data_IF_984372699189
#
_entry.id   IF_984372699189
#
_cell.length_a   1.000
_cell.length_b   1.000
_cell.length_c   1.000
_cell.angle_alpha   90.00
_cell.angle_beta   90.00
_cell.angle_gamma   90.00
#
_symmetry.space_group_name_H-M   'P 1'
#
loop_
_entity.id
_entity.type
_entity.pdbx_description
1 polymer ?
#
# COMPACT_ATOMS: atom_id res chain seq x y z
N UNK A 1 23.91 -0.77 10.87
CA UNK A 1 25.16 -1.22 10.78
C UNK A 1 25.76 -0.87 9.75
N UNK A 2 26.78 0.07 9.61
CA UNK A 2 27.75 1.04 8.46
C UNK A 2 28.32 -0.23 8.28
N UNK A 3 27.86 -1.68 7.45
CA UNK A 3 29.21 -2.32 6.54
C UNK A 3 30.73 -1.95 5.64
N UNK A 4 31.73 -1.62 6.57
CA UNK A 4 32.82 -1.17 6.26
C UNK A 4 33.49 -1.82 5.28
N UNK A 5 33.47 -1.88 3.85
CA UNK A 5 33.79 -2.91 2.96
C UNK A 5 34.91 -1.84 1.85
N UNK A 6 35.92 -2.73 1.07
CA UNK A 6 36.62 -1.64 0.27
C UNK A 6 35.86 -2.12 -1.08
N UNK A 7 35.80 -1.40 -1.73
CA UNK A 7 35.22 -1.08 -2.78
C UNK A 7 36.50 0.05 -4.20
N UNK A 8 36.44 -0.79 -5.49
CA UNK A 8 36.90 0.24 -6.92
C UNK A 8 36.49 -0.01 -7.60
N UNK A 9 35.97 1.11 -8.26
CA UNK A 9 35.04 1.16 -9.59
C UNK A 9 36.25 0.75 -10.89
N UNK A 10 35.97 0.02 -11.26
CA UNK A 10 36.49 -0.51 -12.49
C UNK A 10 36.24 -0.07 -13.83
N UNK A 11 35.15 0.36 -14.06
CA UNK A 11 33.96 0.77 -14.84
C UNK A 11 32.56 1.87 -14.66
N UNK A 12 32.53 2.49 -15.15
CA UNK A 12 31.70 3.85 -15.10
C UNK A 12 31.04 4.28 -15.98
N UNK A 13 29.72 4.10 -16.32
CA UNK A 13 28.90 4.99 -17.08
C UNK A 13 28.09 5.84 -17.07
N UNK A 14 27.69 6.48 -17.41
CA UNK A 14 26.80 7.67 -17.46
C UNK A 14 25.73 7.86 -18.50
N UNK A 15 24.31 7.50 -18.81
CA UNK A 15 23.47 7.59 -19.78
C UNK A 15 23.52 9.13 -20.16
N UNK A 16 23.86 9.41 -21.42
CA UNK A 16 23.29 10.56 -21.44
C UNK A 16 22.29 11.21 -22.28
N UNK A 17 21.30 10.35 -22.66
CA UNK A 17 19.98 10.34 -23.25
C UNK A 17 19.14 9.83 -21.55
N UNK A 18 17.61 10.30 -21.78
CA UNK A 18 16.91 9.95 -20.90
C UNK A 18 16.63 8.29 -20.46
N UNK A 19 16.89 7.37 -21.69
CA UNK A 19 16.09 6.59 -21.84
C UNK A 19 17.56 5.42 -21.88
N UNK A 20 18.28 6.08 -21.47
CA UNK A 20 19.87 5.33 -21.70
C UNK A 20 20.07 5.04 -20.23
N UNK A 21 20.23 3.38 -19.64
CA UNK A 21 20.90 3.25 -18.51
C UNK A 21 22.66 4.01 -17.79
N UNK A 22 22.54 3.97 -16.97
CA UNK A 22 23.89 4.13 -16.35
C UNK A 22 24.11 3.11 -15.54
N UNK A 23 25.68 2.56 -15.64
CA UNK A 23 25.99 1.57 -15.01
C UNK A 23 27.21 1.86 -14.26
N UNK A 24 27.69 1.29 -13.37
CA UNK A 24 29.33 1.03 -12.90
C UNK A 24 29.52 -0.48 -12.70
N UNK A 25 31.07 -1.01 -12.80
CA UNK A 25 31.31 -2.13 -12.82
C UNK A 25 32.24 -1.55 -11.45
N UNK A 26 31.82 -2.24 -10.07
CA UNK A 26 32.88 -2.60 -8.71
C UNK A 26 33.34 -3.85 -8.73
N UNK A 27 34.41 -3.65 -8.21
CA UNK A 27 35.13 -4.75 -7.33
C UNK A 27 35.06 -4.03 -6.07
N UNK A 28 34.62 -5.66 -5.07
CA UNK A 28 34.30 -5.30 -4.00
C UNK A 28 34.69 -6.41 -2.83
N UNK A 29 35.23 -6.01 -2.29
CA UNK A 29 36.33 -6.77 -0.99
C UNK A 29 36.10 -6.66 0.71
N UNK A 30 35.81 -7.98 1.33
CA UNK A 30 35.59 -7.95 2.49
C UNK A 30 36.79 -8.49 3.26
N UNK A 31 36.63 -8.06 4.58
CA UNK A 31 37.84 -8.47 5.60
C UNK A 31 37.98 -10.40 5.54
N UNK A 32 36.88 -10.95 5.33
CA UNK A 32 36.25 -12.70 5.00
C UNK A 32 35.42 -13.02 4.39
N UNK A 33 35.25 -13.96 4.10
CA UNK A 33 34.18 -14.67 3.21
C UNK A 33 32.68 -14.50 3.56
N UNK A 34 32.46 -14.43 5.27
CA UNK A 34 30.80 -13.73 5.79
C UNK A 34 31.09 -12.23 6.04
N UNK A 35 31.71 -11.76 5.75
CA UNK A 35 31.97 -10.19 6.00
C UNK A 35 32.21 -9.47 4.05
N UNK A 36 32.61 -10.42 3.37
CA UNK A 36 32.33 -10.59 1.56
C UNK A 36 30.68 -10.24 1.57
N UNK A 37 30.02 -12.03 2.13
CA UNK A 37 28.65 -12.28 1.53
C UNK A 37 27.62 -11.27 2.07
N UNK A 38 28.33 -10.79 3.39
CA UNK A 38 26.97 -9.84 4.05
C UNK A 38 27.48 -8.52 3.34
N UNK A 39 28.37 -7.91 2.80
CA UNK A 39 28.27 -6.63 1.79
C UNK A 39 27.93 -6.60 0.49
N UNK A 40 27.83 -8.02 0.26
CA UNK A 40 27.38 -8.79 -1.04
C UNK A 40 25.76 -8.53 -0.85
N UNK A 41 25.13 -9.23 -0.10
CA UNK A 41 23.69 -8.70 0.17
C UNK A 41 23.08 -7.37 0.23
N UNK A 42 24.16 -6.78 0.68
CA UNK A 42 23.23 -5.79 1.26
C UNK A 42 22.84 -4.61 0.00
N UNK A 43 24.24 -4.89 -1.45
CA UNK A 43 24.09 -4.18 -2.13
C UNK A 43 23.30 -4.89 -3.60
N UNK A 44 22.82 -6.34 -3.70
CA UNK A 44 22.07 -7.00 -4.19
C UNK A 44 20.57 -6.23 -4.01
N UNK A 45 20.54 -6.10 -2.80
CA UNK A 45 19.04 -5.28 -2.68
C UNK A 45 18.50 -3.73 -3.08
N UNK A 46 19.89 -3.32 -3.76
CA UNK A 46 20.13 -2.22 -4.36
C UNK A 46 19.82 -2.52 -5.57
N UNK A 47 19.81 -3.77 -6.43
CA UNK A 47 19.71 -3.59 -7.67
C UNK A 47 21.37 -4.31 -8.24
N UNK A 48 22.50 -3.90 -7.17
CA UNK A 48 23.60 -4.73 -7.99
C UNK A 48 23.12 -6.40 -8.37
N UNK A 49 24.55 -6.71 -9.31
CA UNK A 49 24.48 -8.37 -9.76
C UNK A 49 25.91 -8.69 -10.12
N UNK A 50 26.15 -9.80 -10.14
CA UNK A 50 27.57 -10.73 -9.98
C UNK A 50 27.75 -10.21 -11.46
N UNK A 51 28.87 -9.66 -11.83
CA UNK A 51 29.53 -10.53 -12.93
C UNK A 51 29.08 -11.77 -14.03
N UNK A 52 29.15 -12.78 -12.97
CA UNK A 52 29.07 -14.21 -12.96
C UNK A 52 27.97 -14.81 -12.83
N UNK A 53 26.61 -15.17 -13.33
CA UNK A 53 25.40 -15.55 -13.00
C UNK A 53 25.91 -17.04 -13.04
N UNK A 54 25.16 -17.62 -11.60
CA UNK A 54 25.17 -18.74 -10.77
C UNK A 54 23.64 -19.14 -10.99
N UNK A 55 22.81 -19.88 -11.45
CA UNK A 55 21.88 -20.69 -11.62
C UNK A 55 21.13 -20.53 -9.79
N UNK A 56 19.76 -20.34 -9.77
CA UNK A 56 19.05 -20.08 -8.33
C UNK A 56 19.17 -21.56 -7.44
N UNK A 57 19.11 -21.92 -6.56
CA UNK A 57 19.33 -22.86 -5.54
C UNK A 57 17.87 -23.38 -5.06
N UNK A 58 17.37 -24.55 -5.62
CA UNK A 58 16.00 -24.59 -4.72
C UNK A 58 15.82 -25.58 -3.60
N UNK A 59 15.37 -25.69 -3.08
CA UNK A 59 15.30 -26.78 -1.81
C UNK A 59 13.45 -26.96 -1.48
N UNK A 60 13.27 -28.45 -1.51
CA UNK A 60 11.97 -28.82 -0.98
C UNK A 60 11.13 -28.28 -0.14
N UNK A 61 9.91 -27.93 0.23
CA UNK A 61 9.36 -27.62 1.66
C UNK A 61 9.32 -28.43 2.50
N UNK A 62 9.43 -28.56 3.55
CA UNK A 62 9.94 -29.68 4.38
C UNK A 62 8.15 -30.27 4.80
N UNK A 63 7.70 -29.37 4.90
CA UNK A 63 6.33 -29.34 5.37
C UNK A 63 5.71 -28.42 4.74
N UNK A 64 3.94 -28.85 4.97
CA UNK A 64 3.09 -27.81 4.89
C UNK A 64 3.25 -26.27 5.48
N UNK A 65 3.42 -25.72 5.35
CA UNK A 65 3.40 -23.89 5.95
C UNK A 65 5.16 -23.94 6.49
N UNK A 66 5.83 -24.19 5.79
CA UNK A 66 7.01 -24.43 6.34
C UNK A 66 8.68 -24.39 5.42
N UNK A 67 9.09 -23.83 5.40
CA UNK A 67 9.97 -23.05 4.27
C UNK A 67 11.40 -23.52 4.84
N UNK A 68 12.01 -23.63 4.03
CA UNK A 68 14.11 -24.29 4.53
C UNK A 68 14.48 -23.32 5.39
N UNK A 69 15.28 -23.24 5.98
CA UNK A 69 15.64 -22.45 6.92
C UNK A 69 16.98 -21.11 6.41
N UNK A 70 17.61 -21.18 4.80
CA UNK A 70 17.80 -20.54 4.10
C UNK A 70 17.42 -19.96 2.76
N UNK A 71 15.85 -19.83 3.24
CA UNK A 71 15.29 -19.70 1.96
C UNK A 71 15.34 -18.32 1.72
N UNK A 72 15.11 -17.71 0.39
CA UNK A 72 14.78 -16.17 0.33
C UNK A 72 14.06 -15.38 0.33
N UNK A 73 13.97 -14.25 1.15
CA UNK A 73 13.08 -13.51 1.66
C UNK A 73 12.86 -12.56 0.91
N UNK A 74 11.54 -12.26 0.28
CA UNK A 74 11.06 -11.43 -0.68
C UNK A 74 11.02 -9.75 -0.33
N UNK A 75 11.46 -8.84 -1.26
CA UNK A 75 11.18 -7.44 -1.15
C UNK A 75 9.88 -7.33 -2.05
N UNK A 76 9.52 -5.76 -2.11
CA UNK A 76 8.05 -5.55 -2.81
C UNK A 76 8.47 -4.91 -4.10
N UNK A 77 9.99 -5.30 -4.13
CA UNK A 77 10.56 -5.03 -5.62
C UNK A 77 10.07 -5.91 -6.68
N UNK A 78 10.37 -5.21 -7.90
CA UNK A 78 9.98 -6.49 -8.91
C UNK A 78 11.46 -7.40 -8.95
N UNK A 79 11.55 -8.81 -9.02
CA UNK A 79 12.20 -9.85 -8.68
C UNK A 79 12.38 -10.66 -10.02
N UNK A 80 13.56 -11.11 -10.30
CA UNK A 80 13.77 -11.94 -11.26
C UNK A 80 14.72 -13.26 -10.51
N UNK A 81 14.26 -14.56 -10.98
CA UNK A 81 15.07 -15.89 -11.11
C UNK A 81 15.93 -16.20 -11.85
N UNK A 82 17.11 -16.93 -11.67
CA UNK A 82 18.02 -17.32 -13.28
C UNK A 82 17.69 -18.61 -12.95
N UNK A 83 16.98 -19.04 -13.82
CA UNK A 83 16.86 -20.89 -14.03
C UNK A 83 17.11 -21.30 -15.52
N UNK A 84 17.75 -22.44 -15.93
CA UNK A 84 18.09 -22.98 -17.16
C UNK A 84 18.61 -22.22 -18.04
N UNK A 85 19.20 -21.07 -17.43
CA UNK A 85 20.06 -20.52 -18.32
C UNK A 85 19.06 -19.24 -19.02
N UNK A 86 18.01 -18.73 -18.05
CA UNK A 86 17.03 -17.75 -18.70
C UNK A 86 16.93 -16.92 -17.10
N UNK A 87 16.32 -15.44 -17.56
CA UNK A 87 15.91 -14.88 -16.27
C UNK A 87 14.31 -15.40 -16.05
N UNK A 88 13.76 -15.26 -15.22
CA UNK A 88 12.01 -15.48 -15.17
C UNK A 88 11.12 -14.78 -14.28
N UNK A 89 10.50 -13.85 -14.86
CA UNK A 89 9.92 -12.97 -13.78
C UNK A 89 9.19 -13.49 -12.50
N UNK A 90 9.70 -13.24 -10.77
CA UNK A 90 8.53 -13.17 -9.76
C UNK A 90 7.23 -13.19 -9.65
N UNK A 91 6.35 -13.66 -9.81
CA UNK A 91 5.42 -13.15 -9.79
C UNK A 91 4.54 -13.01 -8.37
N UNK A 92 3.47 -11.87 -8.22
CA UNK A 92 2.62 -11.71 -7.20
C UNK A 92 3.80 -11.18 -6.18
N UNK A 93 4.12 -10.03 -6.09
CA UNK A 93 5.85 -9.83 -5.62
C UNK A 93 5.10 -9.53 -4.50
N UNK A 94 5.31 -9.69 -3.51
CA UNK A 94 5.07 -9.11 -1.58
C UNK A 94 6.02 -9.05 -1.03
N UNK A 95 6.38 -7.96 0.03
CA UNK A 95 7.37 -8.25 0.70
C UNK A 95 7.14 -9.54 2.46
N UNK A 96 8.43 -9.76 2.63
CA UNK A 96 8.78 -10.91 3.57
C UNK A 96 7.74 -11.69 3.08
N UNK A 97 7.78 -12.52 1.94
CA UNK A 97 7.22 -13.96 1.56
C UNK A 97 8.33 -14.95 0.63
N UNK A 98 8.66 -15.98 0.41
CA UNK A 98 9.45 -16.71 -0.21
C UNK A 98 9.01 -16.54 -1.75
N UNK A 99 10.20 -17.16 -2.40
CA UNK A 99 9.22 -17.73 -4.37
C UNK A 99 9.46 -19.20 -4.55
N UNK A 100 8.54 -19.81 -4.90
CA UNK A 100 7.95 -20.67 -5.06
C UNK A 100 8.28 -21.08 -6.39
N UNK A 101 8.69 -22.02 -6.86
CA UNK A 101 9.19 -21.85 -8.69
C UNK A 101 8.57 -23.58 -8.83
N UNK A 102 7.69 -23.35 -10.24
CA UNK A 102 7.34 -24.24 -11.14
C UNK A 102 8.31 -24.94 -11.81
N UNK A 103 8.98 -25.93 -11.88
CA UNK A 103 10.18 -26.06 -12.98
C UNK A 103 9.88 -26.38 -14.37
N UNK A 104 8.46 -27.29 -13.90
CA UNK A 104 8.22 -27.73 -15.18
C UNK A 104 7.48 -26.64 -16.27
N UNK A 105 6.68 -26.09 -15.95
CA UNK A 105 6.38 -24.88 -16.39
C UNK A 105 6.94 -23.54 -16.38
N UNK A 106 8.19 -23.11 -16.02
CA UNK A 106 9.07 -22.35 -15.91
C UNK A 106 8.21 -20.74 -15.23
N UNK A 107 8.00 -21.22 -14.08
CA UNK A 107 6.91 -20.20 -13.45
C UNK A 107 7.84 -19.83 -12.19
N UNK A 108 7.53 -18.88 -11.47
CA UNK A 108 7.63 -18.24 -10.13
C UNK A 108 6.99 -17.16 -9.79
N UNK A 109 6.29 -17.70 -8.27
CA UNK A 109 5.87 -16.78 -7.84
C UNK A 109 6.03 -16.78 -6.07
N UNK A 110 6.20 -15.51 -5.91
CA UNK A 110 5.72 -14.81 -4.23
C UNK A 110 4.71 -15.87 -3.45
N UNK A 111 4.93 -16.40 -2.93
CA UNK A 111 3.84 -17.22 -1.52
C UNK A 111 4.00 -16.84 -0.55
N UNK A 112 2.77 -16.87 0.11
CA UNK A 112 2.73 -16.28 1.83
C UNK A 112 2.71 -18.01 2.35
N UNK A 113 3.56 -17.81 3.28
CA UNK A 113 3.95 -19.29 4.25
C UNK A 113 2.77 -20.05 4.46
N UNK A 114 1.45 -19.59 4.95
CA UNK A 114 0.46 -20.31 4.83
C UNK A 114 -0.25 -21.03 3.73
N UNK A 115 0.61 -20.72 3.01
CA UNK A 115 0.19 -20.98 1.28
C UNK A 115 1.19 -22.12 0.89
N UNK A 116 2.44 -22.62 1.69
CA UNK A 116 3.26 -23.26 0.92
C UNK A 116 2.54 -24.70 1.33
N UNK A 117 3.43 -25.96 0.58
CA UNK A 117 3.00 -27.04 0.85
C UNK A 117 4.06 -27.73 0.37
N UNK A 118 4.22 -29.20 1.19
CA UNK A 118 5.31 -29.98 1.46
C UNK A 118 5.86 -30.54 0.11
N UNK A 119 7.25 -29.80 -0.14
CA UNK A 119 7.96 -30.77 -1.41
C UNK A 119 7.83 -29.49 -2.94
N UNK A 120 7.05 -28.16 -2.13
CA UNK A 120 6.65 -27.02 -2.94
C UNK A 120 8.70 -26.55 -3.09
N UNK A 121 9.55 -26.34 -4.42
CA UNK A 121 10.61 -25.70 -4.58
C UNK A 121 10.85 -24.12 -4.03
N UNK A 122 11.40 -23.99 -3.19
CA UNK A 122 11.67 -22.57 -2.89
C UNK A 122 13.09 -22.05 -2.76
N UNK A 123 13.29 -21.26 -3.18
CA UNK A 123 14.24 -20.37 -3.28
C UNK A 123 15.00 -19.99 -2.37
N UNK A 124 16.46 -20.60 -2.40
CA UNK A 124 17.29 -20.35 -1.00
C UNK A 124 18.78 -19.46 -1.67
N UNK A 125 19.13 -18.95 -0.10
CA UNK A 125 19.95 -18.07 -0.65
C UNK A 125 19.63 -17.07 -1.72
N UNK A 126 21.50 -16.12 -1.80
CA UNK A 126 20.89 -15.51 -2.77
C UNK A 126 21.14 -15.48 -4.25
N UNK A 127 21.94 -16.76 -4.42
CA UNK A 127 22.25 -16.80 -6.10
C UNK A 127 21.08 -17.09 -7.02
N UNK A 128 21.79 -16.68 -8.26
CA UNK A 128 20.74 -16.33 -9.36
C UNK A 128 19.10 -15.86 -8.84
N UNK A 129 19.36 -14.93 -7.93
CA UNK A 129 18.02 -13.69 -7.73
C UNK A 129 18.41 -12.87 -8.08
N UNK A 130 17.61 -11.88 -8.57
CA UNK A 130 18.02 -10.46 -8.95
C UNK A 130 16.91 -9.50 -8.96
N UNK A 131 17.24 -8.20 -7.80
CA UNK A 131 16.45 -7.19 -8.12
C UNK A 131 15.99 -6.56 -9.11
N UNK A 132 14.92 -6.00 -9.37
CA UNK A 132 14.78 -4.43 -10.57
C UNK A 132 14.17 -3.32 -9.55
N UNK A 133 15.09 -2.74 -8.88
CA UNK A 133 14.55 -1.38 -7.78
C UNK A 133 13.99 -0.70 -9.59
N UNK A 134 12.82 -0.16 -8.80
CA UNK A 134 12.03 1.20 -9.77
C UNK A 134 12.71 2.57 -9.69
N UNK A 135 13.03 2.98 -11.23
CA UNK A 135 13.91 3.98 -11.33
C UNK A 135 13.40 4.90 -10.63
N UNK A 136 13.88 5.63 -9.90
CA UNK A 136 13.61 7.07 -9.45
C UNK A 136 13.56 7.67 -11.14
N UNK A 137 12.17 8.42 -11.15
CA UNK A 137 12.13 9.45 -12.29
C UNK A 137 13.18 10.72 -12.09
N UNK A 138 13.78 10.63 -12.98
CA UNK A 138 15.11 12.07 -13.59
C UNK A 138 13.85 13.38 -13.31
N UNK A 139 12.97 13.27 -13.42
CA UNK A 139 12.07 14.61 -13.32
C UNK A 139 11.91 14.87 -12.25
N UNK A 140 11.77 15.98 -11.74
CA UNK A 140 11.19 16.50 -10.51
C UNK A 140 11.92 16.14 -8.74
N UNK A 141 13.34 15.80 -8.92
CA UNK A 141 13.89 15.02 -8.21
C UNK A 141 14.07 16.69 -7.43
N UNK A 142 13.23 17.39 -6.68
CA UNK A 142 13.53 18.54 -6.14
C UNK A 142 15.27 18.61 -5.90
N UNK A 143 15.47 19.47 -5.49
CA UNK A 143 17.37 19.57 -5.24
C UNK A 143 17.32 19.90 -3.72
N UNK A 144 15.59 19.70 -2.42
CA UNK A 144 15.58 19.96 -1.29
C UNK A 144 15.70 17.80 -1.28
N UNK A 145 15.43 17.26 -2.11
CA UNK A 145 15.46 15.62 -1.31
C UNK A 145 16.06 15.16 -1.07
N UNK A 146 17.64 15.78 -0.94
CA UNK A 146 18.52 15.19 -0.15
C UNK A 146 18.40 16.00 1.47
N UNK A 147 17.89 17.00 1.27
CA UNK A 147 18.17 17.75 3.06
C UNK A 147 16.86 17.47 3.80
N UNK A 148 15.40 16.49 2.97
CA UNK A 148 14.50 16.20 3.61
C UNK A 148 14.19 14.54 3.79
N UNK A 149 13.89 13.85 5.19
CA UNK A 149 13.10 12.93 4.62
C UNK A 149 11.64 13.33 3.92
N UNK A 150 11.32 12.42 3.72
CA UNK A 150 10.13 12.25 2.55
C UNK A 150 8.95 12.58 3.58
N UNK A 151 9.16 13.02 4.67
CA UNK A 151 8.09 13.73 5.60
C UNK A 151 8.63 14.81 6.13
N UNK A 152 8.16 15.78 5.12
CA UNK A 152 8.62 17.75 6.31
C UNK A 152 7.30 18.09 6.48
N UNK A 153 6.96 18.78 7.40
CA UNK A 153 6.15 19.43 8.38
C UNK A 153 6.49 20.60 7.48
N UNK A 154 7.37 21.02 6.86
CA UNK A 154 7.77 22.62 6.40
C UNK A 154 7.66 22.59 4.78
N UNK A 155 6.86 21.40 4.28
CA UNK A 155 6.44 22.16 2.96
C UNK A 155 4.96 22.37 2.89
N UNK A 156 4.98 23.62 1.93
CA UNK A 156 3.53 24.03 1.88
C UNK A 156 2.25 22.94 1.49
N UNK A 157 1.28 22.52 2.79
CA UNK A 157 0.42 21.44 2.00
C UNK A 157 0.15 21.78 0.83
N UNK A 158 -0.96 23.08 0.96
CA UNK A 158 -1.33 22.99 -0.16
C UNK A 158 -0.72 22.61 -1.62
N UNK A 159 0.71 22.73 -1.49
CA UNK A 159 1.85 22.58 -3.31
C UNK A 159 1.83 20.80 -3.09
N UNK A 160 1.22 20.01 -1.70
CA UNK A 160 1.56 18.89 -1.84
C UNK A 160 0.38 18.32 -2.14
N UNK A 161 -0.62 19.19 -1.73
CA UNK A 161 -2.06 18.35 -2.09
C UNK A 161 -2.19 18.76 -3.79
N UNK A 162 -1.44 19.53 -3.93
CA UNK A 162 -1.78 20.17 -5.87
C UNK A 162 -1.17 18.88 -6.45
N UNK A 163 0.24 18.20 -6.06
CA UNK A 163 1.15 17.23 -6.69
C UNK A 163 0.30 15.90 -6.70
N UNK A 164 -0.54 15.41 -5.06
CA UNK A 164 -1.01 14.75 -4.99
C UNK A 164 -2.58 14.59 -5.70
N UNK A 165 -3.35 15.88 -6.03
CA UNK A 165 -4.14 15.73 -6.98
C UNK A 165 -4.03 15.65 -8.36
N UNK A 166 -2.98 16.44 -9.15
CA UNK A 166 -2.51 15.93 -10.36
C UNK A 166 -1.76 14.03 -10.33
N UNK A 167 -1.16 13.96 -9.19
CA UNK A 167 -1.14 12.67 -9.76
C UNK A 167 -2.08 11.56 -9.19
N UNK A 168 -3.28 11.71 -8.95
CA UNK A 168 -4.59 11.03 -8.86
C UNK A 168 -4.87 11.39 -10.22
N UNK A 169 -5.63 12.52 -10.52
CA UNK A 169 -5.76 12.65 -11.68
C UNK A 169 -4.94 12.12 -13.07
N UNK A 170 -4.22 12.22 -13.13
CA UNK A 170 -3.14 11.52 -14.79
C UNK A 170 -3.24 10.00 -14.23
N UNK A 171 -3.42 9.52 -12.79
CA UNK A 171 -3.66 8.16 -12.75
C UNK A 171 -5.03 7.43 -13.53
N UNK A 172 -5.97 8.06 -13.27
CA UNK A 172 -7.16 8.51 -13.68
C UNK A 172 -7.41 8.43 -14.61
N UNK A 173 -6.76 9.22 -15.63
CA UNK A 173 -6.82 9.84 -16.82
C UNK A 173 -6.13 8.47 -18.09
N UNK A 174 -5.15 7.60 -17.41
CA UNK A 174 -4.23 6.51 -18.38
C UNK A 174 -5.14 5.50 -17.77
N UNK A 175 -6.16 5.35 -17.47
CA UNK A 175 -6.79 4.02 -16.99
C UNK A 175 -6.54 3.66 -15.69
N UNK A 176 -5.67 4.01 -14.64
CA UNK A 176 -5.20 3.36 -13.64
C UNK A 176 -6.29 3.86 -12.44
N UNK A 177 -6.35 2.16 -11.79
CA UNK A 177 -6.23 2.06 -10.66
C UNK A 177 -6.36 2.29 -8.73
N UNK A 178 -7.24 3.17 -8.44
CA UNK A 178 -6.99 3.82 -7.06
C UNK A 178 -7.57 3.24 -5.87
N UNK A 179 -6.97 2.83 -5.27
CA UNK A 179 -7.51 2.31 -3.69
C UNK A 179 -7.33 3.01 -2.77
N UNK A 180 -8.26 3.07 -1.97
CA UNK A 180 -8.19 4.08 -0.63
C UNK A 180 -7.82 3.20 0.49
N UNK A 181 -7.22 3.71 1.71
CA UNK A 181 -6.89 2.43 3.02
C UNK A 181 -7.34 3.78 3.70
N UNK A 182 -8.42 3.44 4.83
CA UNK A 182 -8.87 4.95 5.16
C UNK A 182 -9.65 4.48 6.74
N UNK A 183 -9.49 4.99 7.79
CA UNK A 183 -9.57 5.15 8.94
C UNK A 183 -10.89 5.81 9.70
N UNK A 184 -11.61 6.16 10.71
CA UNK A 184 -12.81 6.34 11.06
C UNK A 184 -12.45 8.23 11.29
N UNK A 185 -11.09 8.39 11.79
CA UNK A 185 -10.85 9.46 11.83
C UNK A 185 -11.17 10.48 10.25
N UNK A 186 -11.32 9.90 9.16
CA UNK A 186 -12.13 10.40 7.82
C UNK A 186 -13.40 11.14 8.00
N UNK A 187 -14.19 10.36 8.90
CA UNK A 187 -15.40 10.29 9.20
C UNK A 187 -15.84 11.44 10.58
N UNK A 188 -14.46 11.57 11.17
CA UNK A 188 -14.79 11.94 12.86
C UNK A 188 -14.34 13.66 12.57
N UNK A 189 -13.53 13.99 11.28
CA UNK A 189 -12.58 15.23 10.98
C UNK A 189 -13.46 15.81 10.03
N UNK A 190 -14.47 15.34 9.81
CA UNK A 190 -15.68 15.92 8.37
C UNK A 190 -14.94 15.69 7.16
N UNK A 191 -14.11 14.99 7.38
CA UNK A 191 -13.59 14.61 6.27
C UNK A 191 -14.45 13.68 5.06
N UNK A 192 -15.29 13.05 5.74
CA UNK A 192 -16.62 11.74 4.82
C UNK A 192 -16.90 11.95 3.68
N UNK A 193 -17.25 13.55 3.65
CA UNK A 193 -17.94 13.80 2.66
C UNK A 193 -17.27 14.25 0.91
N UNK A 194 -15.83 14.94 1.35
CA UNK A 194 -14.75 14.74 0.42
C UNK A 194 -14.41 13.90 -0.24
N UNK A 195 -14.19 12.59 0.73
CA UNK A 195 -14.02 11.24 -0.13
C UNK A 195 -15.29 10.53 -0.61
N UNK A 196 -16.78 10.65 0.16
CA UNK A 196 -17.37 10.02 -0.63
C UNK A 196 -17.93 11.27 -1.87
N UNK A 197 -17.20 12.27 -2.54
CA UNK A 197 -17.23 13.31 -3.58
C UNK A 197 -16.43 12.78 -4.62
N UNK A 198 -14.65 12.14 -3.82
CA UNK A 198 -14.06 11.81 -4.96
C UNK A 198 -14.35 10.54 -5.34
N UNK A 199 -15.07 9.47 -4.92
CA UNK A 199 -15.63 8.19 -5.16
C UNK A 199 -16.69 8.55 -6.21
N UNK A 200 -18.05 9.53 -6.10
CA UNK A 200 -19.07 9.80 -7.20
C UNK A 200 -18.27 10.23 -8.18
N UNK A 201 -17.02 11.04 -8.08
CA UNK A 201 -16.37 11.42 -9.34
C UNK A 201 -15.57 10.47 -10.14
N UNK A 202 -15.21 9.02 -9.93
CA UNK A 202 -14.64 8.37 -10.29
C UNK A 202 -12.91 8.08 -9.88
N UNK A 203 -12.78 8.66 -8.79
CA UNK A 203 -11.61 9.14 -8.87
C UNK A 203 -11.01 7.29 -7.96
N UNK A 204 -11.86 6.81 -7.06
CA UNK A 204 -11.92 5.84 -6.48
C UNK A 204 -11.96 4.33 -6.72
N UNK A 205 -11.44 3.29 -6.80
CA UNK A 205 -12.09 2.14 -7.45
C UNK A 205 -11.87 0.90 -6.87
N UNK A 206 -11.54 1.30 -5.42
CA UNK A 206 -11.68 0.31 -3.97
C UNK A 206 -11.51 0.78 -2.81
N UNK A 207 -11.81 0.22 -1.29
CA UNK A 207 -11.61 1.23 -0.53
C UNK A 207 -11.68 -0.18 0.87
N UNK A 208 -10.38 0.17 1.26
CA UNK A 208 -9.90 -1.27 2.11
C UNK A 208 -9.82 -0.62 3.80
N UNK A 209 -11.03 -1.08 4.43
CA UNK A 209 -11.28 -0.65 5.95
C UNK A 209 -11.78 -1.37 7.02
N UNK A 210 -11.88 -0.79 8.00
CA UNK A 210 -12.57 -1.98 9.16
C UNK A 210 -14.32 -0.87 9.35
N UNK A 211 -14.70 -1.57 10.10
CA UNK A 211 -16.05 -1.73 10.93
C UNK A 211 -16.49 -0.39 11.11
N UNK A 212 -15.25 0.10 11.92
CA UNK A 212 -16.20 1.75 12.55
C UNK A 212 -15.81 2.39 11.65
N UNK A 213 -14.86 2.47 10.46
CA UNK A 213 -15.43 3.49 9.15
C UNK A 213 -16.68 3.36 8.93
N UNK A 214 -17.16 2.49 8.64
CA UNK A 214 -18.30 2.57 8.05
C UNK A 214 -19.51 2.48 8.59
N UNK A 215 -19.20 1.84 9.97
CA UNK A 215 -20.19 2.41 10.95
C UNK A 215 -20.97 3.91 11.61
N UNK A 216 -19.41 4.60 11.49
CA UNK A 216 -19.37 6.16 12.04
C UNK A 216 -19.95 6.88 10.46
N UNK A 217 -19.37 6.41 9.49
CA UNK A 217 -20.03 6.88 8.51
C UNK A 217 -21.85 7.00 7.78
N UNK A 218 -22.17 5.38 8.39
CA UNK A 218 -23.69 5.86 8.39
C UNK A 218 -23.93 6.42 9.89
N UNK A 219 -24.00 6.48 11.10
CA UNK A 219 -24.01 7.69 12.03
C UNK A 219 -24.26 8.60 11.65
N UNK A 220 -23.04 8.91 10.82
CA UNK A 220 -23.23 10.75 10.18
C UNK A 220 -23.71 10.88 9.04
N UNK A 221 -24.31 10.52 8.38
CA UNK A 221 -25.16 10.15 7.36
C UNK A 221 -26.67 10.35 7.92
N UNK A 222 -27.07 9.67 8.96
CA UNK A 222 -28.30 9.18 9.42
C UNK A 222 -28.53 10.33 10.97
N UNK A 223 -27.78 10.46 11.51
CA UNK A 223 -27.38 11.84 12.63
C UNK A 223 -26.95 12.80 12.63
N UNK A 224 -26.23 13.00 11.75
CA UNK A 224 -25.25 14.02 11.82
C UNK A 224 -24.67 14.36 12.49
N UNK A 225 -23.88 13.19 13.27
CA UNK A 225 -22.58 12.87 14.36
C UNK A 225 -21.86 11.79 14.11
N UNK A 226 -20.57 11.81 14.90
CA UNK A 226 -19.46 11.12 14.64
C UNK A 226 -18.97 10.81 16.62
N UNK A 227 -19.08 9.57 16.56
CA UNK A 227 -18.86 9.01 18.18
C UNK A 227 -19.82 10.42 19.55
N UNK A 228 -20.96 10.32 19.15
CA UNK A 228 -21.55 11.31 19.41
C UNK A 228 -21.75 12.87 19.46
N UNK A 229 -20.69 13.30 18.89
CA UNK A 229 -20.85 14.64 18.37
C UNK A 229 -20.94 15.34 17.33
N UNK A 230 -21.77 16.15 16.78
CA UNK A 230 -21.85 16.79 15.52
C UNK A 230 -20.85 16.71 14.61
N UNK A 231 -20.82 16.68 13.34
CA UNK A 231 -19.78 16.56 12.69
C UNK A 231 -19.28 17.97 12.23
N UNK A 232 -20.42 18.66 12.29
CA UNK A 232 -20.48 20.36 11.20
C UNK A 232 -19.67 21.04 12.56
N UNK A 233 -20.25 21.27 13.51
CA UNK A 233 -20.12 22.21 15.11
C UNK A 233 -19.07 21.81 16.33
N UNK A 234 -18.71 20.84 16.08
CA UNK A 234 -18.42 19.63 17.25
C UNK A 234 -19.10 19.65 18.35
N UNK A 235 -20.26 20.25 18.75
CA UNK A 235 -21.22 20.02 19.24
C UNK A 235 -21.28 18.76 20.07
N UNK A 236 -21.52 18.23 21.39
CA UNK A 236 -21.99 17.21 21.67
C UNK A 236 -23.52 17.39 21.21
N UNK A 237 -23.96 16.30 20.52
CA UNK A 237 -25.14 15.68 20.34
C UNK A 237 -26.44 15.26 21.73
N UNK A 238 -27.48 15.55 22.00
CA UNK A 238 -28.32 15.22 23.18
C UNK A 238 -28.34 13.78 22.87
N UNK A 239 -28.01 12.94 24.07
CA UNK A 239 -27.53 11.51 23.96
C UNK A 239 -27.18 10.90 22.70
N UNK A 240 -25.86 11.98 22.37
CA UNK A 240 -25.29 11.44 21.25
C UNK A 240 -24.90 9.79 21.25
N UNK A 241 -24.14 9.57 22.32
CA UNK A 241 -23.47 8.23 22.80
C UNK A 241 -24.49 6.92 22.06
N UNK A 242 -26.28 6.87 21.80
CA UNK A 242 -26.68 6.29 21.59
C UNK A 242 -26.57 6.10 19.68
N UNK A 243 -26.22 7.53 19.08
CA UNK A 243 -26.12 6.93 17.86
C UNK A 243 -25.39 5.85 16.99
N UNK A 244 -24.50 5.87 17.44
CA UNK A 244 -23.52 4.46 17.37
C UNK A 244 -24.09 3.69 17.36
N UNK A 245 -24.24 3.21 18.12
CA UNK A 245 -25.13 1.93 18.59
C UNK A 245 -26.55 1.33 17.68
N UNK A 246 -27.45 2.99 17.32
CA UNK A 246 -28.32 2.96 16.60
C UNK A 246 -28.14 2.93 14.84
N UNK A 247 -27.06 3.35 14.92
CA UNK A 247 -26.53 3.05 13.14
C UNK A 247 -26.06 1.58 12.78
N UNK A 248 -25.29 1.03 14.05
CA UNK A 248 -24.97 -0.67 14.07
C UNK A 248 -26.89 -1.13 13.56
N UNK A 249 -27.63 -1.09 14.77
CA UNK A 249 -28.84 -1.56 14.55
C UNK A 249 -29.74 -1.30 13.16
N UNK A 250 -29.63 0.06 12.50
CA UNK A 250 -30.01 -0.02 11.74
C UNK A 250 -29.75 -0.66 10.48
N UNK A 251 -28.31 -1.40 10.32
CA UNK A 251 -27.92 -2.28 9.39
C UNK A 251 -28.21 -3.28 9.75
N UNK A 252 -28.24 -3.91 11.26
CA UNK A 252 -28.80 -5.26 11.00
C UNK A 252 -30.35 -5.48 10.58
N UNK A 253 -31.09 -4.24 11.04
CA UNK A 253 -32.64 -4.44 10.49
C UNK A 253 -32.98 -4.57 9.07
N UNK A 254 -32.06 -3.38 8.20
CA UNK A 254 -31.85 -3.62 7.10
C UNK A 254 -31.78 -4.84 6.27
N UNK A 255 -30.75 -5.25 6.97
CA UNK A 255 -30.10 -7.02 6.51
C UNK A 255 -28.69 -6.70 6.22
N UNK A 256 -27.94 -5.13 5.26
CA UNK A 256 -26.98 -4.92 4.97
C UNK A 256 -26.94 -3.70 4.48
N UNK A 257 -25.33 -2.75 4.33
CA UNK A 257 -25.09 -1.45 3.81
C UNK A 257 -25.85 -1.18 2.68
N UNK A 258 -25.87 -2.08 1.52
CA UNK A 258 -26.47 -2.74 0.34
C UNK A 258 -28.30 -2.00 0.14
N UNK A 259 -28.83 -3.14 1.54
CA UNK A 259 -30.49 -3.04 1.65
C UNK A 259 -30.59 -1.52 2.13
N UNK A 260 -29.82 -1.06 3.07
CA UNK A 260 -30.45 0.33 3.45
C UNK A 260 -30.23 1.38 2.11
N UNK A 261 -29.17 0.89 1.49
CA UNK A 261 -29.53 2.13 0.17
C UNK A 261 -30.45 1.48 -0.69
N UNK A 262 -30.58 0.08 -1.09
CA UNK A 262 -31.84 0.04 -1.91
C UNK A 262 -33.07 0.39 -1.35
N UNK A 263 -33.15 0.55 -0.05
CA UNK A 263 -34.87 1.04 0.89
C UNK A 263 -34.61 2.70 0.93
N UNK A 264 -33.72 3.40 0.73
CA UNK A 264 -33.67 4.47 0.91
C UNK A 264 -33.26 5.11 2.81
N UNK A 265 -33.01 4.21 3.05
CA UNK A 265 -32.52 4.39 4.51
C UNK A 265 -31.61 5.04 4.47
N UNK A 266 -30.11 5.01 3.73
CA UNK A 266 -28.69 5.61 3.90
C UNK A 266 -28.57 6.28 2.38
N UNK A 267 -28.75 7.58 2.35
CA UNK A 267 -28.66 8.11 1.38
C UNK A 267 -27.77 9.12 0.85
N UNK A 268 -26.63 9.27 1.69
CA UNK A 268 -25.30 9.51 1.78
C UNK A 268 -24.13 9.28 2.48
N UNK A 269 -23.30 9.55 2.11
CA UNK A 269 -22.15 9.05 3.03
C UNK A 269 -20.57 8.12 2.25
N UNK A 270 -19.66 7.72 2.49
CA UNK A 270 -18.60 7.05 2.14
C UNK A 270 -18.92 5.75 1.38
N UNK A 271 -19.81 4.89 2.06
CA UNK A 271 -20.42 3.65 1.92
C UNK A 271 -21.59 3.47 0.91
N UNK A 272 -22.50 4.81 1.08
CA UNK A 272 -23.58 4.84 -0.03
C UNK A 272 -22.84 4.89 -1.71
N UNK A 273 -21.92 5.97 -1.59
CA UNK A 273 -21.24 6.51 -2.96
C UNK A 273 -20.68 5.12 -3.25
N UNK A 274 -20.18 4.20 -2.69
CA UNK A 274 -19.14 3.00 -2.88
C UNK A 274 -20.41 2.36 -3.46
N UNK A 275 -21.84 1.86 -3.33
CA UNK A 275 -22.77 0.87 -3.45
C UNK A 275 -23.32 1.78 -4.80
N UNK A 276 -23.25 3.02 -4.59
CA UNK A 276 -24.32 3.54 -5.81
C UNK A 276 -23.63 3.57 -7.24
N UNK A 277 -22.27 4.30 -7.07
CA UNK A 277 -20.57 3.44 -8.32
C UNK A 277 -20.27 2.31 -8.33
N UNK A 278 -20.50 1.08 -8.06
CA UNK A 278 -20.10 0.14 -7.61
C UNK A 278 -18.18 -0.23 -7.39
N UNK A 279 -18.09 0.53 -6.71
CA UNK A 279 -16.40 0.38 -6.15
C UNK A 279 -16.35 -0.57 -5.06
N UNK A 280 -15.68 -1.65 -5.49
CA UNK A 280 -15.09 -2.90 -4.73
C UNK A 280 -14.53 -2.05 -3.14
N UNK A 281 -15.62 -2.36 -2.04
CA UNK A 281 -15.01 -2.46 -0.86
C UNK A 281 -15.17 -3.65 0.03
N UNK A 282 -13.77 -3.55 1.24
CA UNK A 282 -13.96 -4.51 2.12
C UNK A 282 -13.76 -3.87 3.61
N UNK A 283 -14.59 -4.59 4.34
CA UNK A 283 -14.89 -4.34 5.68
C UNK A 283 -13.99 -5.21 7.07
N UNK A 284 -13.00 -4.93 7.09
CA UNK A 284 -12.02 -5.95 8.42
C UNK A 284 -12.85 -5.61 10.05
N UNK A 285 -13.18 -6.63 10.75
CA UNK A 285 -13.65 -7.00 11.90
C UNK A 285 -12.26 -6.51 12.84
N UNK A 286 -12.16 -5.99 13.95
CA UNK A 286 -11.47 -5.77 14.87
C UNK A 286 -12.28 -6.05 16.53
N UNK A 287 -10.82 -6.41 17.64
CA UNK A 287 -11.26 -6.75 18.66
C UNK A 287 -12.11 -5.44 19.59
N UNK A 288 -12.09 -4.08 19.32
CA UNK A 288 -12.73 -3.01 19.24
C UNK A 288 -14.21 -2.83 18.55
N UNK A 289 -14.61 -4.01 18.18
CA UNK A 289 -15.92 -3.42 17.54
C UNK A 289 -16.93 -4.25 18.31
N UNK A 290 -17.99 -3.11 18.93
CA UNK A 290 -18.88 -3.40 19.21
C UNK A 290 -20.19 -4.13 18.54
N UNK A 291 -20.19 -5.36 18.07
CA UNK A 291 -20.84 -5.90 17.14
C UNK A 291 -20.98 -5.50 15.69
N UNK A 292 -19.63 -6.44 15.05
CA UNK A 292 -19.48 -5.89 13.33
C UNK A 292 -20.73 -6.24 12.69
N UNK A 293 -20.91 -4.64 11.98
CA UNK A 293 -22.23 -4.82 11.23
C UNK A 293 -22.18 -6.32 9.86
N UNK A 294 -23.43 -6.61 9.40
CA UNK A 294 -23.63 -7.82 8.56
C UNK A 294 -22.34 -6.97 7.38
N UNK A 295 -21.55 -8.18 6.49
CA UNK A 295 -20.76 -8.10 5.56
C UNK A 295 -19.26 -7.35 6.10
N UNK A 296 -18.70 -7.32 7.19
CA UNK A 296 -17.64 -7.46 7.89
C UNK A 296 -16.79 -8.58 8.25
N UNK A 297 -15.82 -8.58 7.24
CA UNK A 297 -15.56 -9.93 7.54
C UNK A 297 -14.21 -10.01 8.60
N UNK A 298 -14.70 -10.80 9.92
CA UNK A 298 -13.64 -11.03 10.87
C UNK A 298 -12.83 -12.28 11.10
N UNK A 299 -12.36 -13.18 9.93
CA UNK A 299 -11.38 -13.63 10.12
C UNK A 299 -10.65 -12.72 9.12
N UNK A 300 -9.18 -12.68 9.87
CA UNK A 300 -8.07 -11.77 9.77
C UNK A 300 -7.51 -12.25 8.41
N UNK A 301 -7.65 -13.97 8.04
CA UNK A 301 -6.78 -14.00 6.96
C UNK A 301 -7.96 -14.16 5.41
N UNK A 302 -9.16 -14.44 5.82
CA UNK A 302 -10.09 -13.98 4.69
C UNK A 302 -9.58 -12.27 4.56
N UNK A 303 -9.71 -11.50 5.26
CA UNK A 303 -9.89 -9.86 5.10
C UNK A 303 -8.75 -9.46 4.64
N UNK A 304 -7.36 -10.37 4.71
CA UNK A 304 -6.37 -10.15 4.08
C UNK A 304 -6.31 -10.80 2.57
N UNK A 305 -6.86 -11.85 2.20
CA UNK A 305 -7.03 -12.31 0.81
C UNK A 305 -8.15 -11.49 0.40
N UNK A 306 -9.16 -10.82 0.52
CA UNK A 306 -9.88 -9.95 0.30
C UNK A 306 -9.45 -8.76 -0.08
N UNK A 307 -8.73 -7.94 0.53
CA UNK A 307 -7.75 -6.94 0.33
C UNK A 307 -7.02 -6.96 -0.64
N UNK A 308 -6.05 -7.85 -0.88
CA UNK A 308 -5.32 -8.48 -2.18
C UNK A 308 -6.08 -8.70 -3.37
N UNK A 309 -7.38 -8.80 -3.44
CA UNK A 309 -8.35 -9.10 -4.41
C UNK A 309 -8.48 -7.33 -4.74
N UNK A 310 -8.90 -7.11 -4.03
CA UNK A 310 -9.23 -5.27 -4.26
C UNK A 310 -7.75 -4.47 -5.14
N UNK A 311 -6.43 -5.09 -4.53
CA UNK A 311 -5.19 -4.11 -4.74
C UNK A 311 -5.18 -4.70 -6.09
N UNK A 312 -5.33 -5.95 -6.91
CA UNK A 312 -4.76 -6.46 -7.84
C UNK A 312 -4.90 -5.32 -8.94
N UNK A 313 -3.76 -4.92 -9.50
CA UNK A 313 -3.23 -4.07 -11.09
C UNK A 313 -3.57 -2.51 -10.18
N UNK A 314 -3.99 -2.48 -9.10
CA UNK A 314 -3.76 -1.26 -8.43
C UNK A 314 -2.25 -0.01 -8.62
N UNK A 315 -2.83 0.85 -9.39
CA UNK A 315 -1.14 1.75 -9.37
C UNK A 315 -1.54 2.52 -8.44
N UNK A 316 -1.91 3.39 -7.80
CA UNK A 316 -1.94 4.20 -6.68
C UNK A 316 -2.65 4.14 -5.46
N UNK A 317 -2.32 3.85 -4.13
CA UNK A 317 -2.91 4.06 -3.25
C UNK A 317 -2.83 4.95 -2.09
N UNK A 318 -4.07 5.40 -1.77
CA UNK A 318 -3.98 6.30 -0.54
C UNK A 318 -4.45 5.92 0.50
N UNK A 319 -3.40 6.23 1.75
CA UNK A 319 -3.67 5.66 3.18
C UNK A 319 -3.91 6.70 4.13
N UNK A 320 -5.19 7.05 4.21
CA UNK A 320 -5.87 8.16 5.28
C UNK A 320 -5.82 7.78 6.51
N UNK A 321 -5.56 8.63 7.53
CA UNK A 321 -5.70 8.21 8.71
C UNK A 321 -5.93 7.07 9.56
N UNK A 322 -4.95 5.94 9.18
CA UNK A 322 -5.04 4.13 9.45
C UNK A 322 -3.76 3.89 9.25
N UNK A 323 -3.12 3.30 10.55
CA UNK A 323 -2.03 2.38 10.62
C UNK A 323 -1.64 1.18 10.33
N UNK A 324 -2.95 0.57 10.97
CA UNK A 324 -2.60 -1.20 10.92
C UNK A 324 -3.22 -1.35 9.37
N UNK A 325 -4.17 -0.68 8.71
CA UNK A 325 -4.70 -1.01 7.82
C UNK A 325 -3.79 -0.30 6.68
N UNK A 326 -3.04 0.41 6.55
CA UNK A 326 -2.04 1.01 5.59
C UNK A 326 -0.43 -0.20 5.97
N UNK A 327 -0.10 -0.34 7.14
CA UNK A 327 0.66 -1.70 7.37
C UNK A 327 0.72 -2.72 6.57
N UNK A 328 -0.51 -3.23 6.49
CA UNK A 328 -1.37 -4.59 6.09
C UNK A 328 -1.35 -4.58 4.79
N UNK A 329 -1.67 -3.15 3.85
CA UNK A 329 -1.68 -2.79 2.38
C UNK A 329 -0.07 -3.03 2.08
N UNK A 330 0.53 -1.93 2.87
CA UNK A 330 2.17 -2.03 2.38
C UNK A 330 2.68 -2.82 2.28
N UNK A 331 2.80 -4.05 2.96
CA UNK A 331 3.11 -5.45 3.08
C UNK A 331 2.87 -6.17 1.76
N UNK A 332 1.28 -5.69 0.99
CA UNK A 332 1.00 -6.27 0.01
C UNK A 332 1.24 -5.96 -1.44
N UNK A 333 1.53 -4.83 -1.63
CA UNK A 333 1.61 -3.58 -2.79
C UNK A 333 3.01 -4.00 -3.11
N UNK A 334 3.04 -4.12 -4.54
CA UNK A 334 4.67 -3.96 -5.72
C UNK A 334 5.08 -2.68 -5.21
N UNK A 335 6.43 -2.28 -5.26
CA UNK A 335 7.28 -1.34 -5.40
C UNK A 335 6.88 -0.48 -6.45
N UNK A 336 6.03 -0.67 -7.20
CA UNK A 336 5.75 0.43 -8.59
C UNK A 336 4.40 1.07 -8.52
N UNK A 337 3.61 0.90 -7.33
CA UNK A 337 2.40 1.07 -6.63
C UNK A 337 2.82 2.47 -6.02
N UNK A 338 2.35 3.72 -6.38
CA UNK A 338 2.57 5.01 -5.96
C UNK A 338 1.54 4.84 -4.37
N UNK A 339 2.47 5.32 -3.17
CA UNK A 339 1.66 5.26 -1.82
C UNK A 339 1.53 6.60 -1.76
N UNK A 340 1.16 7.15 -1.23
CA UNK A 340 0.10 8.85 -0.33
C UNK A 340 -0.19 8.32 1.17
N UNK A 341 0.55 8.60 2.11
CA UNK A 341 0.11 8.15 3.18
C UNK A 341 -0.34 9.95 3.78
N UNK A 342 -1.20 9.84 4.40
CA UNK A 342 -1.87 11.09 4.99
C UNK A 342 -2.50 10.25 6.84
N UNK A 343 -1.96 11.45 7.59
CA UNK A 343 -2.13 11.31 9.02
C UNK A 343 -1.19 12.13 10.16
N UNK A 344 -2.26 12.82 10.49
CA UNK A 344 -1.50 14.05 11.70
C UNK A 344 -0.41 13.46 12.90
N UNK A 345 0.10 11.99 13.01
CA UNK A 345 1.18 11.67 13.40
C UNK A 345 2.34 11.40 12.71
N UNK A 346 3.81 12.44 13.33
CA UNK A 346 4.80 12.05 12.04
C UNK A 346 5.41 10.70 11.95
N UNK A 347 5.23 9.84 13.38
CA UNK A 347 5.61 8.78 13.59
C UNK A 347 4.89 7.57 12.76
N UNK A 348 3.74 8.07 12.80
CA UNK A 348 2.94 6.70 11.91
C UNK A 348 3.13 6.68 10.39
N UNK A 349 3.20 8.46 10.11
CA UNK A 349 4.01 8.61 8.83
C UNK A 349 5.11 7.96 7.99
N UNK A 350 6.18 8.04 9.22
CA UNK A 350 7.55 7.57 9.14
C UNK A 350 7.06 6.20 8.78
N UNK A 351 6.64 5.63 9.86
CA UNK A 351 6.57 3.69 9.90
C UNK A 351 5.62 3.33 8.67
N UNK A 352 5.00 4.13 8.16
CA UNK A 352 3.88 3.70 6.50
C UNK A 352 4.99 3.80 5.85
N UNK A 353 6.07 5.48 5.56
CA UNK A 353 7.11 5.18 4.63
C UNK A 353 8.19 4.00 4.64
N UNK A 354 8.50 3.79 5.94
CA UNK A 354 9.43 2.59 5.95
C UNK A 354 9.05 1.41 5.15
N UNK A 355 7.59 1.16 4.90
CA UNK A 355 6.94 -0.11 4.33
C UNK A 355 6.31 0.01 2.82
N UNK A 356 6.60 1.40 2.63
CA UNK A 356 6.49 2.03 1.71
C UNK A 356 7.31 1.60 -0.08
N UNK A 357 6.63 1.75 -0.84
CA UNK A 357 7.32 1.87 -2.38
C UNK A 357 8.32 3.14 -2.39
N UNK A 358 9.17 2.81 -3.08
CA UNK A 358 10.45 3.98 -3.76
C UNK A 358 9.77 5.55 -3.79
N UNK A 359 8.14 5.04 -4.46
CA UNK A 359 7.49 6.23 -4.31
C UNK A 359 6.47 6.37 -3.34
N UNK A 360 6.89 6.22 -2.44
CA UNK A 360 5.94 6.74 -1.14
C UNK A 360 5.98 8.27 -0.61
N UNK A 361 4.88 9.00 -0.59
CA UNK A 361 4.52 10.27 -0.05
C UNK A 361 4.12 10.42 1.02
N UNK A 362 4.73 10.93 2.22
CA UNK A 362 4.51 10.95 3.47
C UNK A 362 3.54 12.03 3.74
N UNK A 363 2.44 12.89 4.09
CA UNK A 363 2.14 14.01 4.58
C UNK A 363 1.51 14.16 5.78
N UNK A 364 2.32 15.08 6.75
CA UNK A 364 2.09 14.56 8.44
C UNK A 364 1.00 15.89 8.54
N UNK A 365 -0.33 15.95 8.06
CA UNK A 365 -1.75 16.68 8.19
C UNK A 365 -3.00 16.32 8.31
N UNK A 366 -3.67 17.06 9.29
CA UNK A 366 -5.09 16.76 9.44
C UNK A 366 -5.82 16.46 8.24
N UNK A 367 -6.46 15.54 8.27
CA UNK A 367 -6.80 14.54 7.31
C UNK A 367 -8.71 15.62 6.55
N UNK A 368 -9.14 16.30 7.58
CA UNK A 368 -10.12 17.56 7.59
C UNK A 368 -9.59 18.29 6.88
N UNK A 369 -8.41 18.65 6.94
CA UNK A 369 -7.96 19.79 6.43
C UNK A 369 -7.54 19.42 4.91
N UNK A 370 -6.91 18.20 4.71
CA UNK A 370 -5.84 17.96 3.31
C UNK A 370 -7.04 17.27 2.79
N UNK A 371 -8.20 16.80 2.87
CA UNK A 371 -8.57 15.94 1.55
C UNK A 371 -9.70 16.94 1.34
N UNK A 372 -10.23 18.45 1.54
CA UNK A 372 -10.83 19.49 0.74
C UNK A 372 -9.73 20.13 0.06
N UNK A 373 -8.57 20.55 -0.14
CA UNK A 373 -7.28 20.68 -0.65
C UNK A 373 -7.00 19.86 -1.76
N UNK A 374 -7.05 18.57 -2.03
CA UNK A 374 -7.15 17.49 -2.71
C UNK A 374 -8.55 17.49 -3.52
N UNK A 375 -9.25 17.51 -3.28
CA UNK A 375 -11.12 17.73 -4.07
C UNK A 375 -10.91 18.52 -4.60
N UNK A 376 -10.60 20.04 -3.94
CA UNK A 376 -10.76 21.12 -4.85
C UNK A 376 -10.00 21.69 -6.12
N UNK A 377 -8.42 20.93 -6.19
CA UNK A 377 -7.66 20.39 -7.26
C UNK A 377 -8.16 19.84 -8.25
N UNK A 378 -9.00 18.42 -7.84
CA UNK A 378 -9.54 17.55 -8.79
C UNK A 378 -10.30 18.14 -9.73
N UNK A 379 -11.26 19.34 -9.18
CA UNK A 379 -12.56 19.75 -9.38
C UNK A 379 -12.17 20.90 -10.78
N UNK A 380 -11.38 21.27 -10.25
CA UNK A 380 -10.31 22.17 -11.42
C UNK A 380 -9.09 22.00 -12.17
N UNK A 381 -8.78 20.49 -12.04
CA UNK A 381 -8.68 19.71 -13.16
C UNK A 381 -9.55 19.13 -14.54
N UNK A 382 -10.61 18.56 -13.39
CA UNK A 382 -11.50 18.15 -14.49
C UNK A 382 -12.43 19.10 -14.94
N UNK A 383 -12.40 20.27 -15.03
CA UNK A 383 -13.48 21.79 -15.87
C UNK A 383 -12.25 22.02 -17.26
N UNK A 384 -10.92 21.41 -17.21
CA UNK A 384 -9.74 21.41 -18.95
C UNK A 384 -10.19 20.68 -19.29
#
# INVERSE_FOLDING_TARGET
MDLKGDFNVLEFHVGKKKDELSYARLLISGNDKKHLDQLLASIYIEGAQPTKIDGVILKAAPNDMVMPIDFYSTTNNATQIFLNNEWIDVQNMMMDKCIVVDIRNKNAECRKIRDIRKGDNIVTGEKGVRILPEQRPREGVDIFQFMSSSSSSERPTQQIARKIARDIYNTKSTGGKIVVTAGPVVVHSGAAEFLAKMIRMGYIDGLLTGNALAVHDIENSLFGTSLGMNVKNGTLAIRGHRNHMQAINEVFRAGSIEQMVKKNVLKSGIMYECIKNNVQYALCGSIRDDGPIPGVITDVIEAQDRYREILTNTKMVLMLSTMLHSIAVGNMIPARVKVVAVDISQAVVTKLLDRGTTQAIGVVSDIGAFLPMVLNQLEQLSKK
#
